data_IF_903919076399
#
_entry.id   IF_903919076399
#
_cell.length_a   1.000
_cell.length_b   1.000
_cell.length_c   1.000
_cell.angle_alpha   90.00
_cell.angle_beta   90.00
_cell.angle_gamma   90.00
#
_symmetry.space_group_name_H-M   'P 1'
#
loop_
_entity.id
_entity.type
_entity.pdbx_description
1 polymer ?
#
# COMPACT_ATOMS: atom_id res chain seq x y z
N UNK A 1 2.99 -20.15 -11.44
CA UNK A 1 2.73 -20.02 -9.85
C UNK A 1 3.60 -18.80 -9.93
N UNK A 2 3.85 -18.19 -8.63
CA UNK A 2 4.99 -17.07 -8.39
C UNK A 2 5.22 -17.43 -7.07
N UNK A 3 6.86 -17.60 -6.97
CA UNK A 3 7.69 -18.29 -6.12
C UNK A 3 7.81 -16.91 -5.19
N UNK A 4 8.22 -16.54 -4.22
CA UNK A 4 8.47 -15.58 -3.40
C UNK A 4 10.50 -15.70 -2.90
N UNK A 5 11.04 -15.25 -3.41
CA UNK A 5 12.56 -15.59 -3.09
C UNK A 5 13.36 -15.43 -2.03
N UNK A 6 13.20 -13.99 -1.47
CA UNK A 6 13.54 -12.99 -0.49
C UNK A 6 12.34 -11.76 -0.52
N UNK A 7 12.31 -11.60 0.57
CA UNK A 7 11.88 -9.94 0.75
C UNK A 7 12.28 -9.39 2.18
N UNK A 8 12.34 -8.20 2.56
CA UNK A 8 12.90 -7.24 2.96
C UNK A 8 11.60 -6.40 3.08
N UNK A 9 11.45 -5.62 4.53
CA UNK A 9 10.46 -4.79 4.83
C UNK A 9 11.05 -2.97 5.10
N UNK A 10 10.73 -2.01 5.61
CA UNK A 10 11.08 -0.64 6.02
C UNK A 10 10.21 0.11 6.40
N UNK A 11 9.87 1.18 7.48
CA UNK A 11 9.47 2.03 7.30
C UNK A 11 9.22 3.21 6.32
N UNK A 12 8.67 3.63 5.97
CA UNK A 12 8.47 4.25 4.98
C UNK A 12 9.06 5.42 5.14
N UNK A 13 8.06 6.35 6.67
CA UNK A 13 8.19 7.40 7.00
C UNK A 13 8.71 7.25 8.53
N UNK A 14 9.26 8.22 8.89
CA UNK A 14 9.91 8.50 10.57
C UNK A 14 8.60 8.55 11.92
N UNK A 15 9.02 8.03 12.73
CA UNK A 15 7.96 7.87 13.83
C UNK A 15 7.58 9.22 14.60
N UNK A 16 6.21 9.48 14.06
CA UNK A 16 4.99 10.13 14.39
C UNK A 16 4.82 11.16 13.23
N UNK A 17 5.78 10.87 11.81
CA UNK A 17 5.01 11.11 10.21
C UNK A 17 3.96 10.23 9.96
N UNK A 18 3.25 8.83 10.68
CA UNK A 18 2.60 7.76 10.25
C UNK A 18 0.90 8.15 9.50
N UNK A 19 0.77 9.42 9.35
CA UNK A 19 -0.38 9.07 8.80
C UNK A 19 -1.66 8.30 8.99
N UNK A 20 -1.87 8.80 10.62
CA UNK A 20 -2.87 7.56 11.03
C UNK A 20 -2.77 5.91 10.92
N UNK A 21 -1.60 5.51 10.30
CA UNK A 21 -1.86 3.90 9.94
C UNK A 21 -0.06 3.52 10.07
N UNK A 22 0.26 2.13 9.95
CA UNK A 22 1.57 1.74 9.49
C UNK A 22 1.65 1.62 8.34
N UNK A 23 2.60 2.22 7.54
CA UNK A 23 3.49 2.54 6.14
C UNK A 23 5.24 1.41 6.18
N UNK A 24 4.74 0.63 5.47
CA UNK A 24 5.66 -0.48 5.14
C UNK A 24 6.27 -0.49 3.57
N UNK A 25 7.25 -0.18 3.44
CA UNK A 25 7.80 -0.65 2.33
C UNK A 25 8.36 -1.75 2.31
N UNK A 26 8.23 -2.86 0.92
CA UNK A 26 8.12 -3.96 1.14
C UNK A 26 9.11 -4.54 -0.66
N UNK A 27 10.45 -4.53 -0.31
CA UNK A 27 11.18 -4.96 -1.24
C UNK A 27 10.58 -6.73 -1.41
N UNK A 28 10.40 -7.12 -2.87
CA UNK A 28 10.11 -8.52 -3.03
C UNK A 28 11.00 -9.10 -4.45
N UNK A 29 11.94 -9.95 -4.13
CA UNK A 29 12.35 -10.87 -5.25
C UNK A 29 11.67 -11.82 -5.30
N UNK A 30 11.09 -12.28 -6.36
CA UNK A 30 10.55 -13.52 -7.12
C UNK A 30 10.94 -14.14 -8.18
N UNK A 31 10.37 -15.28 -8.64
CA UNK A 31 9.88 -15.99 -9.52
C UNK A 31 9.23 -16.28 -10.62
N UNK A 32 8.19 -16.08 -11.61
CA UNK A 32 7.60 -16.67 -11.60
C UNK A 32 7.39 -18.50 -12.91
N UNK A 33 7.65 -19.35 -12.77
CA UNK A 33 7.76 -20.92 -12.57
C UNK A 33 8.24 -20.82 -14.07
N UNK A 34 8.06 -20.54 -14.81
CA UNK A 34 7.88 -20.96 -16.49
C UNK A 34 9.15 -19.79 -16.71
N UNK A 35 10.08 -18.91 -15.63
CA UNK A 35 11.10 -17.59 -15.68
C UNK A 35 12.03 -18.52 -15.03
N UNK A 36 13.36 -18.61 -15.87
CA UNK A 36 14.43 -19.09 -14.85
C UNK A 36 14.72 -17.51 -13.81
N UNK A 37 14.36 -16.23 -14.83
CA UNK A 37 15.03 -14.64 -14.32
C UNK A 37 14.03 -14.67 -13.06
N UNK A 38 15.13 -14.17 -11.88
CA UNK A 38 14.23 -13.38 -10.69
C UNK A 38 14.15 -12.13 -10.72
N UNK A 39 12.73 -11.76 -10.63
CA UNK A 39 12.55 -10.57 -10.58
C UNK A 39 12.20 -9.62 -9.31
N UNK A 40 12.65 -7.99 -9.43
CA UNK A 40 12.60 -7.57 -8.50
C UNK A 40 11.12 -6.45 -8.58
N UNK A 41 10.47 -6.47 -7.00
CA UNK A 41 9.34 -5.32 -7.05
C UNK A 41 9.67 -4.70 -5.53
N UNK A 42 8.80 -3.27 -5.63
CA UNK A 42 8.41 -2.85 -4.56
C UNK A 42 7.20 -2.27 -4.23
N UNK A 43 6.78 -2.40 -3.03
CA UNK A 43 4.94 -2.42 -2.35
C UNK A 43 5.12 -1.53 -1.53
N UNK A 44 3.80 -0.79 -1.17
CA UNK A 44 3.99 -0.04 0.30
C UNK A 44 2.45 -1.03 0.61
N UNK A 45 2.96 -1.32 1.90
CA UNK A 45 1.69 -2.04 2.82
C UNK A 45 1.65 -0.95 3.74
N UNK A 46 0.22 -0.76 3.51
CA UNK A 46 -0.88 0.22 4.76
C UNK A 46 -1.25 -0.44 5.59
N UNK A 47 -1.43 -0.56 6.87
CA UNK A 47 -2.24 -1.09 8.12
C UNK A 47 -2.42 -0.29 9.01
N UNK A 48 -3.55 -0.96 9.80
CA UNK A 48 -3.82 -0.32 10.55
C UNK A 48 -2.90 0.11 11.81
N UNK A 49 -2.67 0.91 13.21
CA UNK A 49 -2.18 1.37 13.99
C UNK A 49 -2.57 0.10 15.01
N UNK A 50 -1.02 -0.21 15.76
CA UNK A 50 -1.18 -1.84 16.33
C UNK A 50 -2.48 -1.05 18.09
N UNK A 51 -2.27 -0.06 18.47
CA UNK A 51 -2.56 0.05 19.54
C UNK A 51 -2.87 1.42 20.10
N UNK A 52 -3.85 2.02 20.78
CA UNK A 52 -3.65 3.74 21.44
C UNK A 52 -4.81 3.79 21.08
N UNK A 53 -5.07 5.14 21.86
CA UNK A 53 -6.46 5.77 21.77
C UNK A 53 -6.72 6.46 20.59
N UNK A 54 -5.84 7.03 19.85
CA UNK A 54 -6.45 6.89 18.35
C UNK A 54 -6.64 5.81 17.60
N UNK A 55 -5.61 4.59 17.33
CA UNK A 55 -6.16 3.89 16.67
C UNK A 55 -8.20 3.63 17.08
N UNK A 56 -8.66 3.21 18.28
CA UNK A 56 -9.93 3.19 18.68
C UNK A 56 -10.70 4.05 17.95
N UNK A 57 -10.35 5.45 17.89
CA UNK A 57 -10.95 6.56 17.61
C UNK A 57 -10.97 6.20 16.16
N UNK A 58 -9.94 6.07 15.08
CA UNK A 58 -9.74 6.13 13.97
C UNK A 58 -10.52 4.48 13.33
N UNK A 59 -10.83 3.77 14.41
CA UNK A 59 -11.77 2.18 14.10
C UNK A 59 -12.98 2.81 14.02
N UNK A 60 -13.59 3.34 15.51
CA UNK A 60 -14.74 3.82 15.61
C UNK A 60 -15.12 4.55 14.34
N UNK A 61 -14.45 5.45 14.13
CA UNK A 61 -14.81 6.50 12.62
C UNK A 61 -14.82 5.49 11.36
N UNK A 62 -14.41 4.43 11.29
CA UNK A 62 -14.38 3.67 10.07
C UNK A 62 -13.11 4.23 9.02
N UNK A 63 -12.53 4.44 9.42
CA UNK A 63 -11.27 5.49 8.90
C UNK A 63 -10.39 4.61 7.88
N UNK A 64 -10.01 2.72 8.29
CA UNK A 64 -9.61 1.80 7.37
C UNK A 64 -10.62 1.62 6.84
N UNK A 65 -11.50 1.23 7.37
CA UNK A 65 -12.46 0.27 6.30
C UNK A 65 -13.50 1.60 4.91
N UNK A 66 -13.56 2.88 5.24
CA UNK A 66 -13.39 3.84 3.63
C UNK A 66 -12.18 3.99 3.07
N UNK A 67 -11.13 3.88 3.80
CA UNK A 67 -10.32 3.98 2.18
C UNK A 67 -9.69 2.54 1.89
N UNK A 68 -10.29 1.21 2.20
CA UNK A 68 -10.17 0.10 1.80
C UNK A 68 -11.22 0.08 0.26
N UNK A 69 -12.41 0.74 0.74
CA UNK A 69 -13.77 0.67 -0.13
C UNK A 69 -13.19 1.82 -1.02
N UNK A 70 -12.67 3.06 -0.76
CA UNK A 70 -11.98 3.85 -1.77
C UNK A 70 -11.14 2.92 -2.57
N UNK A 71 -10.26 2.50 -2.29
CA UNK A 71 -9.10 1.76 -3.36
C UNK A 71 -9.61 0.87 -4.13
N UNK A 72 -10.86 0.06 -3.38
CA UNK A 72 -11.03 -1.19 -4.36
C UNK A 72 -12.45 -1.54 -4.76
N UNK A 73 -12.75 -0.13 -5.19
CA UNK A 73 -14.00 -0.09 -5.44
C UNK A 73 -14.67 1.55 -6.04
N UNK A 74 -14.41 2.74 -5.32
CA UNK A 74 -14.38 3.76 -6.01
C UNK A 74 -13.60 4.07 -6.90
N UNK A 75 -12.20 4.53 -7.06
CA UNK A 75 -11.33 4.42 -7.58
C UNK A 75 -11.11 3.98 -8.99
N UNK A 76 -11.61 2.43 -9.17
CA UNK A 76 -11.82 1.34 -10.30
C UNK A 76 -12.85 1.98 -11.06
N UNK A 77 -14.03 2.43 -10.47
CA UNK A 77 -15.35 2.70 -10.96
C UNK A 77 -15.26 4.43 -11.74
N UNK A 78 -14.55 5.44 -11.02
CA UNK A 78 -13.69 6.79 -11.40
C UNK A 78 -13.07 6.79 -12.21
N UNK A 79 -11.99 6.31 -12.45
CA UNK A 79 -10.97 5.54 -13.80
C UNK A 79 -11.54 5.20 -14.75
N UNK A 80 -12.63 4.61 -14.70
CA UNK A 80 -13.14 4.08 -15.86
C UNK A 80 -14.42 4.79 -16.79
N UNK A 81 -14.74 5.62 -15.75
CA UNK A 81 -15.94 6.90 -16.36
C UNK A 81 -14.99 8.20 -16.97
N UNK A 82 -13.35 8.29 -16.31
CA UNK A 82 -12.73 9.50 -16.87
C UNK A 82 -11.14 9.41 -17.57
N UNK A 83 -11.02 7.98 -17.83
CA UNK A 83 -9.92 7.86 -18.67
C UNK A 83 -8.53 8.13 -18.05
N UNK A 84 -8.73 8.40 -16.61
CA UNK A 84 -7.39 8.92 -15.96
C UNK A 84 -7.15 7.86 -14.73
N UNK A 85 -5.51 7.50 -14.42
CA UNK A 85 -5.46 7.22 -13.39
C UNK A 85 -4.72 7.57 -12.64
N UNK A 86 -4.79 8.78 -11.85
CA UNK A 86 -3.99 9.79 -10.60
C UNK A 86 -3.85 8.97 -9.32
N UNK A 87 -4.08 8.24 -8.91
CA UNK A 87 -3.26 7.45 -7.47
C UNK A 87 -2.51 6.80 -7.87
N UNK A 88 -1.43 6.18 -6.91
CA UNK A 88 -0.94 4.54 -6.86
C UNK A 88 -2.01 3.52 -7.17
N UNK A 89 -1.74 2.46 -7.49
CA UNK A 89 -2.59 1.19 -8.33
C UNK A 89 -2.56 0.32 -6.85
N UNK A 90 -3.61 0.13 -6.78
CA UNK A 90 -3.82 -0.86 -5.60
C UNK A 90 -3.91 -2.63 -6.30
N UNK A 91 -2.97 -3.39 -5.12
CA UNK A 91 -2.98 -5.08 -5.32
C UNK A 91 -4.35 -5.33 -4.74
N UNK A 92 -4.54 -6.68 -4.57
CA UNK A 92 -4.98 -7.59 -3.87
C UNK A 92 -4.03 -7.95 -2.55
N UNK A 93 -5.11 -7.40 -1.46
CA UNK A 93 -4.36 -7.67 0.05
C UNK A 93 -5.62 -8.58 0.77
N UNK A 94 -5.00 -9.78 1.44
CA UNK A 94 -5.89 -10.73 2.15
C UNK A 94 -6.14 -10.54 3.76
N UNK A 95 -5.47 -9.05 3.79
CA UNK A 95 -5.45 -8.67 5.28
C UNK A 95 -6.96 -7.70 5.14
N UNK A 96 -8.14 -8.52 6.34
CA UNK A 96 -8.44 -6.78 6.71
C UNK A 96 -8.27 -5.40 6.73
N UNK A 97 -8.76 -4.49 6.46
CA UNK A 97 -8.50 -2.83 6.79
C UNK A 97 -6.79 -2.65 6.12
N UNK A 98 -6.70 -2.94 5.78
CA UNK A 98 -5.09 -3.31 4.97
C UNK A 98 -5.30 -3.02 3.51
N UNK A 99 -3.97 -2.54 2.86
CA UNK A 99 -3.72 -1.97 1.64
C UNK A 99 -2.28 -2.42 1.01
N UNK A 100 -2.62 -3.07 -0.21
CA UNK A 100 -1.25 -3.09 -1.22
C UNK A 100 -1.09 -2.15 -2.16
N UNK A 101 -0.38 -1.22 -1.93
CA UNK A 101 -0.07 -0.37 -3.37
C UNK A 101 1.21 -0.49 -3.80
N UNK A 102 0.79 0.47 -5.14
CA UNK A 102 1.89 0.63 -5.64
C UNK A 102 3.14 1.61 -4.82
N UNK A 103 4.35 1.03 -5.01
CA UNK A 103 5.20 2.18 -4.44
C UNK A 103 6.07 3.15 -5.48
N UNK A 104 5.18 4.14 -5.74
CA UNK A 104 5.58 5.47 -6.27
C UNK A 104 6.59 5.68 -6.21
N UNK A 105 8.07 5.80 -5.65
CA UNK A 105 8.99 6.02 -5.43
C UNK A 105 9.90 5.25 -6.74
N UNK A 106 9.39 4.50 -7.05
CA UNK A 106 9.67 3.37 -8.74
C UNK A 106 9.57 4.13 -9.74
N UNK A 107 8.61 5.13 -9.62
CA UNK A 107 8.16 6.05 -10.90
C UNK A 107 8.31 7.27 -10.76
N UNK A 108 9.39 7.89 -9.63
CA UNK A 108 10.27 9.08 -9.56
C UNK A 108 9.39 9.98 -8.63
N UNK A 109 8.66 9.68 -8.09
CA UNK A 109 7.88 10.38 -7.24
C UNK A 109 8.22 10.86 -6.01
N UNK A 110 8.14 11.68 -5.52
CA UNK A 110 8.64 12.44 -4.19
C UNK A 110 7.89 12.64 -3.29
N UNK A 111 7.75 12.78 -1.86
CA UNK A 111 6.72 13.40 -1.17
C UNK A 111 7.15 14.60 -1.05
N UNK A 112 5.81 15.25 -1.65
CA UNK A 112 6.13 17.11 -1.02
C UNK A 112 6.64 17.30 0.48
N UNK A 113 7.20 18.35 0.22
CA UNK A 113 7.56 19.02 1.46
C UNK A 113 6.63 19.26 2.30
N UNK A 114 5.92 19.19 3.53
CA UNK A 114 4.74 19.71 4.30
C UNK A 114 4.56 21.03 5.08
N UNK A 115 6.16 21.89 5.09
CA UNK A 115 6.00 22.88 5.74
C UNK A 115 6.66 24.04 4.43
#
# INVERSE_FOLDING_TARGET
EVEVIKFQSSSVVPSGANYCSLLFRVHVNYRLDEESAVKSTSLIVKTPLVSGQIKQFLERAGVYEAECVVYNEILPKMYKLKNLQCTAKSFFCPLEKSLVLEDLKLSGFLMADRL
#
